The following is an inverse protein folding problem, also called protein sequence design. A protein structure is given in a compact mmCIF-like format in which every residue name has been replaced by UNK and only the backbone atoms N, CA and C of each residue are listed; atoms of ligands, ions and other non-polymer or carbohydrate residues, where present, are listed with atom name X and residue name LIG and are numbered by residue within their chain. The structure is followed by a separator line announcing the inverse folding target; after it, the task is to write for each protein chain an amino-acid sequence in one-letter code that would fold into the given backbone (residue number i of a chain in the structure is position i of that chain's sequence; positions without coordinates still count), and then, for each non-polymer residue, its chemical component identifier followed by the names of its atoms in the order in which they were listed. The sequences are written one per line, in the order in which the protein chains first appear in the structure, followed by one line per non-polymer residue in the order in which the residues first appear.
data_IF_801586594991
#
_entry.id   IF_801586594991
#
_cell.length_a   1.000
_cell.length_b   1.000
_cell.length_c   1.000
_cell.angle_alpha   90.00
_cell.angle_beta   90.00
_cell.angle_gamma   90.00
#
_symmetry.space_group_name_H-M   'P 1'
#
loop_
_entity.id
_entity.type
_entity.pdbx_description
1 polymer ?
#
# COMPACT_ATOMS: atom_id res chain seq x y z
N UNK A 1 6.18 -54.20 11.92
CA UNK A 1 7.68 -53.45 11.05
C UNK A 1 8.59 -54.05 12.35
N UNK A 2 9.81 -55.06 11.01
CA UNK A 2 10.91 -55.41 11.84
C UNK A 2 12.05 -53.87 11.88
N UNK A 3 12.40 -54.12 13.19
CA UNK A 3 13.50 -53.08 13.96
C UNK A 3 14.43 -53.53 13.24
N UNK A 4 15.19 -52.80 11.76
CA UNK A 4 16.81 -53.06 11.66
C UNK A 4 17.81 -53.40 12.81
N UNK A 5 18.06 -54.44 13.17
CA UNK A 5 19.06 -54.59 14.20
C UNK A 5 20.34 -54.04 13.29
N UNK A 6 20.90 -53.19 14.41
CA UNK A 6 22.14 -52.42 14.45
C UNK A 6 23.23 -53.78 14.14
N UNK A 7 23.85 -53.14 12.78
CA UNK A 7 25.21 -54.63 12.52
C UNK A 7 26.26 -54.73 13.43
N UNK A 8 26.34 -53.67 14.21
CA UNK A 8 27.46 -53.54 15.13
C UNK A 8 26.67 -54.40 16.69
N UNK A 9 25.65 -55.04 17.05
CA UNK A 9 25.24 -55.64 17.87
C UNK A 9 25.46 -57.13 17.71
N UNK A 10 25.96 -57.56 16.41
CA UNK A 10 26.45 -59.19 16.63
C UNK A 10 28.04 -59.01 16.41
N UNK A 11 29.11 -58.19 16.70
CA UNK A 11 30.40 -58.48 16.70
C UNK A 11 30.89 -58.85 18.04
N UNK A 12 30.79 -60.37 18.12
CA UNK A 12 32.09 -60.59 19.23
C UNK A 12 33.38 -59.64 19.68
N UNK A 13 33.29 -59.13 20.85
CA UNK A 13 35.45 -58.23 20.59
C UNK A 13 36.00 -58.51 20.82
N UNK A 14 35.93 -60.00 21.30
CA UNK A 14 37.21 -61.05 21.27
C UNK A 14 37.79 -61.84 19.92
N UNK A 15 37.12 -61.73 18.97
CA UNK A 15 37.26 -62.64 17.32
C UNK A 15 37.88 -61.24 16.77
N UNK A 16 38.65 -60.37 16.73
CA UNK A 16 39.12 -58.82 16.30
C UNK A 16 41.14 -59.40 15.84
N UNK A 17 40.72 -60.02 14.41
CA UNK A 17 42.38 -60.08 13.87
C UNK A 17 42.89 -59.10 14.08
N UNK A 18 43.97 -59.23 14.00
CA UNK A 18 45.30 -57.89 13.57
C UNK A 18 45.11 -56.76 12.28
N UNK A 19 44.72 -58.04 11.00
CA UNK A 19 44.22 -57.40 9.90
C UNK A 19 43.38 -56.37 9.54
N UNK A 20 42.12 -56.97 10.90
CA UNK A 20 40.81 -56.25 10.88
C UNK A 20 40.71 -55.32 11.83
N UNK A 21 42.06 -54.66 12.49
CA UNK A 21 42.27 -53.96 12.82
C UNK A 21 43.08 -53.05 12.18
N UNK A 22 43.44 -52.95 11.10
CA UNK A 22 44.42 -52.29 10.30
C UNK A 22 42.97 -51.79 9.39
N UNK A 23 41.69 -52.46 9.20
CA UNK A 23 41.01 -52.81 8.56
C UNK A 23 40.11 -51.24 8.58
N UNK A 24 39.64 -51.52 9.77
CA UNK A 24 38.99 -50.51 11.14
C UNK A 24 39.45 -49.39 11.17
N UNK A 25 40.66 -49.05 11.36
CA UNK A 25 41.70 -47.85 11.34
C UNK A 25 41.99 -47.10 10.25
N UNK A 26 41.72 -47.97 8.62
CA UNK A 26 42.00 -47.37 7.39
C UNK A 26 40.20 -46.70 6.90
N UNK A 27 39.28 -47.38 7.59
CA UNK A 27 37.80 -46.79 7.27
C UNK A 27 37.59 -46.23 8.06
N UNK A 28 38.04 -45.83 10.10
CA UNK A 28 37.29 -44.70 10.56
C UNK A 28 38.29 -43.33 10.33
N UNK A 29 39.78 -43.54 9.41
CA UNK A 29 40.71 -42.70 9.35
C UNK A 29 39.95 -42.23 7.88
N UNK A 30 39.25 -42.89 7.23
CA UNK A 30 38.85 -42.40 5.46
C UNK A 30 37.11 -41.66 6.36
N UNK A 31 36.15 -42.20 6.92
CA UNK A 31 34.91 -42.02 7.56
C UNK A 31 35.36 -40.30 8.16
N UNK A 32 36.32 -40.13 8.64
CA UNK A 32 36.61 -39.17 9.85
C UNK A 32 37.42 -37.67 8.76
N UNK A 33 38.00 -38.18 7.97
CA UNK A 33 38.38 -37.18 6.89
C UNK A 33 36.90 -36.45 5.70
N UNK A 34 36.38 -37.60 5.89
CA UNK A 34 35.06 -37.53 4.40
C UNK A 34 34.15 -36.59 5.18
N UNK A 35 34.08 -36.65 6.97
CA UNK A 35 33.36 -36.08 7.61
C UNK A 35 33.86 -34.36 7.89
N UNK A 36 34.84 -34.67 8.44
CA UNK A 36 35.79 -33.20 7.98
C UNK A 36 35.46 -32.42 7.02
N UNK A 37 35.72 -33.11 5.48
CA UNK A 37 35.37 -32.35 4.45
C UNK A 37 33.95 -32.28 3.87
N UNK A 38 32.47 -32.81 4.15
CA UNK A 38 31.58 -32.64 4.67
C UNK A 38 31.09 -31.46 5.63
N UNK A 39 31.86 -31.25 6.53
CA UNK A 39 31.73 -29.92 7.56
C UNK A 39 32.29 -28.79 6.79
N UNK A 40 33.27 -28.88 6.11
CA UNK A 40 33.84 -27.32 5.50
C UNK A 40 33.18 -27.22 4.32
N UNK A 41 32.35 -28.51 3.34
CA UNK A 41 31.66 -27.79 2.22
C UNK A 41 30.32 -27.70 2.61
N UNK A 42 29.69 -28.10 4.06
CA UNK A 42 28.25 -27.29 4.43
C UNK A 42 28.72 -26.31 4.96
N UNK A 43 29.58 -25.50 5.47
CA UNK A 43 29.87 -24.70 6.42
C UNK A 43 30.31 -23.89 4.77
N UNK A 44 30.81 -23.68 3.84
CA UNK A 44 30.91 -22.81 2.67
C UNK A 44 29.82 -22.51 2.01
N UNK A 45 29.39 -23.63 1.71
CA UNK A 45 27.86 -23.69 1.20
C UNK A 45 27.01 -22.67 1.96
N UNK A 46 26.52 -23.06 3.46
CA UNK A 46 26.36 -21.80 4.02
C UNK A 46 26.84 -20.50 4.40
N UNK A 47 27.69 -20.52 4.53
CA UNK A 47 28.58 -19.11 4.07
C UNK A 47 28.17 -18.49 2.90
N UNK A 48 28.35 -18.90 1.46
CA UNK A 48 27.72 -18.45 0.19
C UNK A 48 26.53 -17.96 0.44
N UNK A 49 25.54 -18.84 0.74
CA UNK A 49 24.26 -18.79 1.13
C UNK A 49 23.68 -17.59 1.79
N UNK A 50 24.51 -17.48 3.35
CA UNK A 50 24.03 -15.83 4.02
C UNK A 50 24.94 -15.10 3.35
N UNK A 51 26.01 -15.10 2.78
CA UNK A 51 26.69 -13.86 2.08
C UNK A 51 25.75 -13.71 0.65
N UNK A 52 25.17 -14.47 0.20
CA UNK A 52 24.17 -13.92 -1.11
C UNK A 52 23.20 -13.50 -0.89
N UNK A 53 22.07 -13.84 0.56
CA UNK A 53 21.18 -13.82 1.05
C UNK A 53 21.37 -11.78 1.52
N UNK A 54 22.58 -11.63 2.00
CA UNK A 54 22.82 -10.81 2.70
C UNK A 54 23.10 -9.43 1.53
N UNK A 55 24.21 -10.07 0.28
CA UNK A 55 24.38 -9.73 -0.49
C UNK A 55 23.26 -8.50 -1.45
N UNK A 56 22.43 -9.72 -1.45
CA UNK A 56 21.33 -9.29 -1.73
C UNK A 56 20.15 -8.21 -0.99
N UNK A 57 20.31 -8.40 -0.06
CA UNK A 57 19.63 -7.21 0.72
C UNK A 57 20.23 -6.30 1.58
N UNK A 58 21.43 -6.34 1.24
CA UNK A 58 21.93 -4.88 1.13
C UNK A 58 22.36 -4.06 0.40
N UNK A 59 22.57 -5.34 -1.06
CA UNK A 59 22.32 -4.56 -2.46
C UNK A 59 21.42 -4.18 -2.95
N UNK A 60 19.67 -4.23 -2.50
CA UNK A 60 18.82 -3.66 -2.87
C UNK A 60 19.17 -2.42 -2.59
N UNK A 61 18.91 -1.06 -3.39
CA UNK A 61 18.95 0.20 -2.84
C UNK A 61 17.67 1.08 -2.55
N UNK A 62 17.74 0.81 -0.71
CA UNK A 62 16.59 1.35 -0.22
C UNK A 62 15.98 2.37 -0.64
N UNK A 63 14.51 2.93 -1.35
CA UNK A 63 14.45 4.20 -2.05
C UNK A 63 14.45 5.08 -0.84
N UNK A 64 14.55 6.53 -1.34
CA UNK A 64 15.02 7.90 -0.55
C UNK A 64 13.90 8.11 0.46
N UNK A 65 12.44 7.72 -0.47
CA UNK A 65 11.13 8.12 0.38
C UNK A 65 10.71 6.61 0.48
N UNK A 66 9.39 6.93 1.55
CA UNK A 66 8.18 5.99 1.87
C UNK A 66 7.24 6.32 1.70
N UNK A 67 6.45 5.24 1.16
CA UNK A 67 4.79 5.33 1.44
C UNK A 67 4.53 5.27 2.66
N UNK A 68 3.73 6.03 3.33
CA UNK A 68 3.31 6.16 4.77
C UNK A 68 1.60 6.21 5.02
N UNK A 69 1.73 5.29 5.79
CA UNK A 69 0.18 4.77 6.19
C UNK A 69 -0.11 5.83 7.61
N UNK A 70 -1.04 6.76 7.23
CA UNK A 70 -1.08 7.09 8.74
C UNK A 70 -1.94 6.82 9.79
N UNK A 71 -1.56 6.48 11.25
CA UNK A 71 -2.16 5.83 12.48
C UNK A 71 -3.26 6.87 12.44
N UNK A 72 -4.38 6.50 13.16
CA UNK A 72 -5.58 6.69 13.60
C UNK A 72 -5.63 8.12 14.77
N UNK A 73 -4.03 8.01 15.43
CA UNK A 73 -4.13 8.99 16.64
C UNK A 73 -3.33 10.30 15.74
N UNK A 74 -2.91 10.52 14.51
CA UNK A 74 -2.75 11.32 13.68
C UNK A 74 -3.36 12.29 13.60
N UNK A 75 -2.54 14.18 13.66
CA UNK A 75 -3.19 14.68 13.35
C UNK A 75 -3.76 15.55 12.03
N UNK A 76 -5.02 14.26 11.17
CA UNK A 76 -5.12 14.49 9.84
C UNK A 76 -6.31 15.32 9.86
N UNK A 77 -5.85 16.29 8.89
CA UNK A 77 -7.40 16.76 8.75
C UNK A 77 -8.75 16.97 8.37
N UNK A 78 -9.91 17.19 8.35
CA UNK A 78 -11.02 16.90 7.37
C UNK A 78 -10.48 17.37 6.30
N UNK A 79 -11.29 17.33 5.15
CA UNK A 79 -11.56 18.25 3.80
C UNK A 79 -11.86 19.57 3.80
N UNK A 80 -12.35 19.35 4.51
CA UNK A 80 -13.35 20.76 4.97
C UNK A 80 -12.08 21.97 5.95
N UNK A 81 -11.86 21.23 6.49
CA UNK A 81 -10.22 21.92 7.78
C UNK A 81 -9.59 22.24 6.40
N UNK A 82 -8.99 21.93 5.21
CA UNK A 82 -8.53 22.61 4.23
C UNK A 82 -8.63 23.71 4.20
N UNK A 83 -9.31 24.59 3.87
CA UNK A 83 -9.54 25.86 3.77
C UNK A 83 -8.61 27.04 4.86
N UNK A 84 -8.21 26.41 6.01
CA UNK A 84 -7.63 27.04 6.86
C UNK A 84 -6.54 27.35 6.44
N UNK A 85 -5.64 26.39 5.83
CA UNK A 85 -4.37 26.05 5.43
C UNK A 85 -3.82 26.31 4.08
N UNK A 86 -4.87 26.47 3.01
CA UNK A 86 -4.37 26.28 1.72
C UNK A 86 -4.87 27.24 1.26
N UNK A 87 -4.57 28.59 0.18
CA UNK A 87 -4.95 29.34 -0.73
C UNK A 87 -5.60 29.07 -1.63
N UNK A 88 -6.19 27.85 -2.27
CA UNK A 88 -7.66 27.18 -2.64
C UNK A 88 -7.71 25.87 -2.83
N UNK A 89 -8.91 25.46 -2.66
CA UNK A 89 -9.12 23.99 -2.72
C UNK A 89 -9.91 23.54 -3.36
N UNK A 90 -10.81 24.36 -4.51
CA UNK A 90 -11.34 24.19 -5.53
C UNK A 90 -10.57 23.61 -6.60
N UNK A 91 -11.19 22.54 -7.49
CA UNK A 91 -10.68 22.47 -8.81
C UNK A 91 -10.88 23.06 -9.77
N UNK A 92 -9.73 23.98 -9.77
CA UNK A 92 -9.39 24.94 -11.16
C UNK A 92 -9.51 23.77 -12.01
N UNK A 93 -10.02 23.58 -13.28
CA UNK A 93 -10.15 22.34 -14.29
C UNK A 93 -8.91 22.73 -15.20
N UNK A 94 -7.41 22.57 -14.38
CA UNK A 94 -6.71 23.12 -15.04
C UNK A 94 -5.75 22.25 -15.73
N UNK A 95 -5.84 22.56 -17.05
CA UNK A 95 -4.77 21.42 -17.82
C UNK A 95 -3.65 21.34 -17.88
N UNK A 96 -3.42 20.67 -17.10
CA UNK A 96 -1.21 20.54 -17.04
C UNK A 96 -1.17 19.45 -18.85
N UNK A 97 -0.27 20.22 -19.26
CA UNK A 97 0.15 19.36 -20.42
C UNK A 97 1.35 18.14 -20.22
N UNK A 98 1.32 17.79 -19.14
CA UNK A 98 2.68 16.85 -18.94
C UNK A 98 1.80 15.60 -18.67
N UNK A 99 2.27 14.03 -18.68
CA UNK A 99 1.97 13.11 -18.34
C UNK A 99 1.94 13.10 -16.62
N UNK A 100 1.14 12.23 -15.90
CA UNK A 100 1.46 12.42 -14.31
C UNK A 100 2.11 11.15 -14.12
N UNK A 101 3.15 10.36 -14.56
CA UNK A 101 4.35 9.95 -14.03
C UNK A 101 5.40 11.17 -14.32
N UNK A 102 5.55 12.02 -15.35
CA UNK A 102 6.47 12.79 -15.30
C UNK A 102 6.36 13.92 -13.99
N UNK A 103 5.15 14.61 -13.53
CA UNK A 103 4.68 15.30 -12.46
C UNK A 103 5.36 14.34 -11.18
N UNK A 104 5.00 12.91 -11.30
CA UNK A 104 5.36 12.39 -9.86
C UNK A 104 7.19 12.57 -9.99
N UNK A 105 8.13 12.47 -10.91
CA UNK A 105 8.93 12.36 -10.88
C UNK A 105 9.48 13.66 -10.11
N UNK A 106 9.06 14.50 -10.76
CA UNK A 106 9.35 16.42 -10.84
C UNK A 106 9.32 15.91 -8.67
N UNK A 107 8.11 15.93 -7.84
CA UNK A 107 7.64 16.00 -6.80
C UNK A 107 8.54 15.02 -6.07
N UNK A 108 8.61 13.47 -6.12
CA UNK A 108 9.99 12.82 -5.47
C UNK A 108 11.14 13.13 -5.30
N UNK A 109 11.56 14.24 -6.70
CA UNK A 109 13.10 14.48 -6.35
C UNK A 109 12.81 16.17 -5.01
N UNK A 110 12.03 16.94 -5.51
CA UNK A 110 11.66 18.43 -4.25
C UNK A 110 10.23 18.11 -3.94
N UNK A 111 9.82 17.14 -2.68
CA UNK A 111 9.12 17.10 -2.76
C UNK A 111 8.31 18.18 -1.46
N UNK A 112 8.46 19.21 -2.03
CA UNK A 112 7.99 20.79 -1.47
C UNK A 112 6.93 21.56 -1.83
N UNK A 113 5.81 21.98 -1.40
CA UNK A 113 5.16 23.19 -2.13
C UNK A 113 6.20 24.02 -2.82
N UNK A 114 7.32 24.46 -2.50
CA UNK A 114 7.88 25.41 -3.43
C UNK A 114 8.39 24.85 -4.46
N UNK A 115 7.80 23.58 -4.89
CA UNK A 115 8.53 22.87 -5.90
C UNK A 115 7.35 23.52 -7.53
N UNK A 116 8.10 24.10 -8.34
CA UNK A 116 7.68 24.70 -9.68
C UNK A 116 5.92 23.93 -10.20
N UNK A 117 6.05 22.67 -10.08
CA UNK A 117 5.56 21.87 -10.52
C UNK A 117 3.88 22.33 -10.21
N UNK A 118 4.19 22.82 -8.99
CA UNK A 118 2.38 22.88 -8.21
C UNK A 118 1.72 24.35 -8.57
N UNK A 119 2.49 25.39 -9.20
CA UNK A 119 2.28 26.45 -9.46
C UNK A 119 1.13 26.47 -10.59
N UNK A 120 1.18 25.68 -11.64
CA UNK A 120 -0.58 25.67 -12.04
C UNK A 120 -1.47 25.41 -11.53
N UNK A 121 -1.37 24.38 -10.40
CA UNK A 121 -2.71 23.83 -9.59
C UNK A 121 -3.12 25.03 -8.73
N UNK A 122 -2.25 26.10 -8.29
CA UNK A 122 -2.49 27.20 -7.25
C UNK A 122 -2.32 26.97 -5.87
N UNK A 123 -1.76 25.34 -5.89
CA UNK A 123 -1.37 25.04 -4.64
C UNK A 123 -0.37 25.19 -3.69
N UNK A 124 -0.91 26.13 -2.94
CA UNK A 124 0.19 26.76 -1.68
C UNK A 124 -0.35 26.52 -0.37
N UNK A 125 0.32 27.13 0.41
CA UNK A 125 0.09 27.39 1.71
C UNK A 125 -0.02 29.27 1.75
N UNK A 126 -1.56 29.30 2.58
CA UNK A 126 -1.75 30.67 2.91
C UNK A 126 -0.20 31.19 3.67
N UNK A 127 -0.01 32.63 3.50
CA UNK A 127 1.47 33.14 4.30
C UNK A 127 1.72 33.11 5.66
N UNK A 128 0.40 33.29 6.24
CA UNK A 128 0.40 33.35 7.87
C UNK A 128 0.71 31.49 8.25
N UNK A 129 0.47 30.28 7.27
CA UNK A 129 0.77 29.27 8.01
C UNK A 129 2.14 29.03 7.18
N UNK A 130 2.84 29.03 6.25
CA UNK A 130 3.78 29.54 5.89
C UNK A 130 4.77 29.51 6.33
N UNK A 131 4.34 30.66 7.74
CA UNK A 131 5.28 31.14 9.00
C UNK A 131 5.79 30.22 9.47
N UNK A 132 4.98 29.27 10.23
CA UNK A 132 4.84 28.33 11.13
C UNK A 132 4.78 26.77 10.93
N UNK A 133 5.13 26.89 9.16
CA UNK A 133 5.27 25.13 9.06
C UNK A 133 5.98 25.32 7.96
N UNK A 134 6.84 23.91 7.80
CA UNK A 134 7.29 23.80 6.54
C UNK A 134 6.46 22.28 5.95
N UNK A 135 6.95 22.31 4.32
CA UNK A 135 5.76 21.48 3.73
C UNK A 135 6.40 20.35 3.49
N UNK A 136 6.40 19.07 3.58
CA UNK A 136 6.67 17.64 2.70
C UNK A 136 5.43 16.93 2.44
N UNK A 137 5.74 17.08 1.22
CA UNK A 137 4.62 16.11 -0.02
C UNK A 137 5.10 14.45 0.52
N UNK A 138 4.07 13.79 0.92
CA UNK A 138 3.95 12.07 0.90
C UNK A 138 2.77 11.71 -0.10
N UNK A 139 3.04 10.15 -0.29
CA UNK A 139 2.41 9.70 -0.94
C UNK A 139 1.70 9.73 -2.28
N UNK A 140 2.94 10.41 -3.14
CA UNK A 140 2.69 10.23 -4.40
C UNK A 140 2.18 9.12 -5.17
N UNK A 141 0.80 9.33 -5.79
CA UNK A 141 0.06 8.12 -6.15
C UNK A 141 -0.75 8.43 -7.61
N UNK A 142 -0.32 8.07 -8.30
CA UNK A 142 -0.89 8.40 -9.63
C UNK A 142 -2.07 7.38 -9.86
N UNK A 143 -3.42 8.00 -10.43
CA UNK A 143 -4.60 7.80 -10.52
C UNK A 143 -4.62 7.09 -12.05
N UNK A 144 -4.02 5.50 -12.29
CA UNK A 144 -4.58 4.57 -13.16
C UNK A 144 -5.72 4.37 -13.51
N UNK A 145 -6.86 4.82 -12.81
CA UNK A 145 -8.09 4.00 -13.43
C UNK A 145 -8.69 5.90 -13.95
N UNK A 146 -8.53 6.93 -14.04
CA UNK A 146 -9.03 8.01 -14.85
C UNK A 146 -7.49 8.28 -15.85
N UNK A 147 -6.41 8.08 -15.39
CA UNK A 147 -5.16 8.01 -15.99
C UNK A 147 -4.64 9.82 -15.67
N UNK A 148 -5.74 10.44 -15.27
CA UNK A 148 -5.76 12.13 -15.59
C UNK A 148 -5.29 12.90 -14.47
N UNK A 149 -4.72 12.33 -13.42
CA UNK A 149 -4.95 12.72 -11.52
C UNK A 149 -3.98 11.90 -10.93
N UNK A 150 -3.63 12.95 -9.72
CA UNK A 150 -2.24 12.60 -9.07
C UNK A 150 -2.91 12.72 -7.68
N UNK A 151 -3.04 12.07 -6.64
CA UNK A 151 -3.32 12.19 -5.23
C UNK A 151 -1.51 12.12 -4.51
N UNK A 152 -2.18 13.13 -3.44
CA UNK A 152 -0.71 13.00 -2.86
C UNK A 152 -1.36 13.82 -1.13
N UNK A 153 -0.19 13.22 -0.20
CA UNK A 153 -1.03 14.17 1.26
C UNK A 153 0.37 15.07 0.99
N UNK A 154 0.17 16.29 2.08
CA UNK A 154 0.69 17.22 2.66
C UNK A 154 0.95 16.93 4.22
N UNK A 155 2.26 16.67 4.71
CA UNK A 155 2.48 17.13 5.64
C UNK A 155 3.33 18.36 5.81
N UNK A 156 2.45 18.77 7.59
CA UNK A 156 2.92 20.15 7.51
C UNK A 156 3.82 20.05 8.62
N UNK A 157 5.09 20.44 9.24
CA UNK A 157 5.93 20.23 10.25
C UNK A 157 6.37 21.72 10.89
N UNK A 158 5.80 21.44 12.54
CA UNK A 158 6.15 22.98 12.63
C UNK A 158 7.41 23.26 12.75
N UNK A 159 8.00 24.34 12.39
CA UNK A 159 9.19 24.90 12.24
C UNK A 159 9.90 25.14 13.63
N UNK A 160 9.42 25.06 14.79
CA UNK A 160 9.44 24.97 16.54
C UNK A 160 9.75 23.39 17.10
N UNK A 161 8.84 23.01 16.22
CA UNK A 161 8.82 21.24 16.60
C UNK A 161 8.53 20.48 16.07
N UNK A 162 9.70 19.35 15.47
CA UNK A 162 9.50 18.45 14.51
C UNK A 162 8.86 17.46 14.96
N UNK A 163 8.55 17.54 15.98
CA UNK A 163 7.47 16.46 17.11
C UNK A 163 5.65 16.51 16.85
N UNK A 164 5.42 18.08 16.22
CA UNK A 164 4.29 18.75 15.74
C UNK A 164 3.72 18.76 14.85
N UNK A 165 3.06 18.35 14.19
CA UNK A 165 2.63 17.96 12.41
C UNK A 165 1.49 17.86 12.09
N UNK A 166 0.71 17.98 11.27
CA UNK A 166 -0.58 18.20 10.72
C UNK A 166 -0.49 17.19 9.22
N UNK A 167 -1.22 16.82 9.36
CA UNK A 167 -1.82 15.94 7.98
C UNK A 167 -2.58 16.43 6.90
N UNK A 168 -2.39 17.06 5.46
CA UNK A 168 -3.91 17.09 4.83
C UNK A 168 -3.51 16.03 3.81
N UNK A 169 -4.71 15.02 4.13
CA UNK A 169 -4.39 13.87 3.15
C UNK A 169 -5.23 14.05 2.13
N UNK A 170 -4.95 13.40 0.76
CA UNK A 170 -5.93 12.71 -0.03
C UNK A 170 -5.94 14.13 -1.23
N UNK A 171 -5.25 15.14 -1.45
CA UNK A 171 -5.05 16.13 -2.31
C UNK A 171 -5.23 15.55 -3.47
N UNK A 172 -6.21 15.61 -4.93
CA UNK A 172 -6.13 15.09 -5.83
C UNK A 172 -5.80 16.09 -6.86
N UNK A 173 -5.18 16.21 -7.32
CA UNK A 173 -4.28 16.85 -8.75
C UNK A 173 -5.07 16.72 -9.94
N UNK A 174 -5.81 17.09 -10.87
CA UNK A 174 -6.36 16.49 -11.78
C UNK A 174 -5.91 17.79 -13.27
N UNK A 175 -6.60 17.08 -14.49
CA UNK A 175 -6.54 17.41 -15.96
C UNK A 175 -4.59 17.44 -16.32
N UNK A 176 -3.86 16.60 -16.12
CA UNK A 176 -3.01 15.70 -16.50
C UNK A 176 -3.41 15.25 -17.95
N UNK A 177 -2.33 14.76 -18.81
CA UNK A 177 -2.53 14.06 -20.25
C UNK A 177 -2.98 12.77 -19.79
N UNK A 178 -3.89 11.32 -20.08
CA UNK A 178 -4.06 10.31 -19.92
C UNK A 178 -2.62 9.31 -20.37
N UNK A 179 -2.48 8.96 -19.84
CA UNK A 179 -0.67 7.74 -20.35
C UNK A 179 -1.47 6.06 -20.30
N UNK A 180 -1.80 5.92 -21.57
CA UNK A 180 -2.18 4.48 -21.91
C UNK A 180 -1.63 3.68 -21.17
N UNK A 181 -0.68 3.94 -20.91
CA UNK A 181 0.34 2.54 -20.62
C UNK A 181 0.24 2.97 -18.97
N UNK A 182 -0.55 3.60 -18.02
CA UNK A 182 -0.73 3.47 -17.03
C UNK A 182 -2.02 2.58 -16.42
N UNK A 183 -2.40 2.16 -17.61
CA UNK A 183 -3.73 1.23 -17.14
C UNK A 183 -2.98 -0.15 -17.39
N UNK A 184 -2.69 -0.30 -15.97
CA UNK A 184 -2.30 -1.92 -15.24
C UNK A 184 -3.15 -2.35 -14.96
N UNK A 185 -3.48 -3.91 -14.88
CA UNK A 185 -4.88 -4.80 -14.92
C UNK A 185 -4.55 -5.23 -13.43
N UNK A 186 -5.15 -5.44 -12.60
CA UNK A 186 -5.60 -6.20 -11.38
C UNK A 186 -6.24 -7.63 -12.44
N UNK A 187 -6.36 -8.57 -12.42
CA UNK A 187 -6.74 -10.17 -12.73
C UNK A 187 -8.31 -9.73 -12.21
N UNK A 188 -9.37 -10.69 -13.03
CA UNK A 188 -10.49 -10.52 -12.93
C UNK A 188 -10.95 -11.11 -11.66
N UNK A 189 -9.62 -12.45 -10.71
CA UNK A 189 -10.17 -12.86 -9.61
C UNK A 189 -9.47 -11.94 -8.90
N UNK A 190 -8.63 -11.26 -8.85
CA UNK A 190 -7.85 -10.52 -7.72
C UNK A 190 -9.10 -9.26 -7.21
N UNK A 191 -9.44 -8.80 -8.63
CA UNK A 191 -11.00 -8.14 -8.63
C UNK A 191 -12.24 -8.08 -7.74
N UNK A 192 -12.27 -9.74 -7.71
CA UNK A 192 -13.57 -10.34 -7.44
C UNK A 192 -13.35 -10.41 -5.92
N UNK A 193 -11.97 -11.20 -5.47
CA UNK A 193 -12.03 -11.03 -4.25
C UNK A 193 -11.32 -10.07 -3.21
N UNK A 194 -11.34 -8.71 -3.43
CA UNK A 194 -11.19 -7.78 -3.33
C UNK A 194 -12.68 -6.76 -3.17
N UNK A 195 -13.91 -7.30 -3.62
CA UNK A 195 -15.13 -6.81 -3.11
C UNK A 195 -16.07 -8.14 -2.64
N UNK A 196 -15.50 -9.43 -2.66
CA UNK A 196 -16.74 -10.35 -2.18
C UNK A 196 -17.06 -10.43 -0.85
N UNK A 197 -16.37 -10.34 0.25
CA UNK A 197 -16.17 -10.18 1.46
C UNK A 197 -16.45 -8.72 1.92
N UNK A 198 -16.41 -7.59 1.16
CA UNK A 198 -17.00 -6.26 2.27
C UNK A 198 -18.25 -6.71 2.26
N UNK A 199 -18.61 -6.06 3.77
CA UNK A 199 -19.91 -5.99 4.68
C UNK A 199 -19.69 -4.53 4.92
N UNK A 200 -21.52 -3.68 5.25
CA UNK A 200 -20.83 -3.03 6.23
C UNK A 200 -21.57 -2.34 7.51
N UNK A 201 -21.15 -2.04 8.15
CA UNK A 201 -22.35 -1.27 9.45
C UNK A 201 -22.84 -0.04 9.17
N UNK A 202 -23.38 0.49 9.29
CA UNK A 202 -24.08 1.87 9.44
C UNK A 202 -23.68 2.61 10.63
N UNK A 203 -23.00 3.67 10.70
CA UNK A 203 -22.85 4.63 11.77
C UNK A 203 -23.06 6.15 11.27
N UNK A 204 -23.91 5.92 10.60
CA UNK A 204 -24.53 7.86 10.46
C UNK A 204 -25.53 7.79 11.88
N UNK A 205 -24.63 8.98 12.42
CA UNK A 205 -25.27 9.54 13.78
C UNK A 205 -26.19 10.74 13.34
N UNK A 206 -27.61 10.65 14.04
CA UNK A 206 -28.97 11.08 13.65
C UNK A 206 -29.24 11.35 12.50
N UNK A 207 -28.51 10.18 11.35
CA UNK A 207 -29.05 10.29 10.16
C UNK A 207 -29.51 8.87 10.05
N UNK A 208 -30.95 8.45 8.91
CA UNK A 208 -31.02 7.81 8.75
C UNK A 208 -30.34 6.87 7.45
N UNK A 209 -30.47 5.48 7.45
CA UNK A 209 -29.90 4.99 6.06
C UNK A 209 -30.16 5.13 4.57
N UNK A 210 -31.38 5.75 4.61
CA UNK A 210 -32.32 6.39 3.51
C UNK A 210 -31.66 7.64 3.06
N UNK A 211 -31.64 8.78 4.38
CA UNK A 211 -30.42 10.00 3.92
C UNK A 211 -29.43 9.82 3.84
N UNK A 212 -29.14 9.09 4.22
CA UNK A 212 -27.37 9.22 3.91
C UNK A 212 -27.28 8.54 2.79
N UNK A 213 -27.97 7.92 1.99
CA UNK A 213 -27.80 7.50 0.38
C UNK A 213 -27.99 8.19 -0.92
N UNK A 214 -29.79 8.95 -0.17
CA UNK A 214 -30.04 10.16 -0.93
C UNK A 214 -28.56 10.90 -0.89
N UNK A 215 -27.90 11.52 0.33
CA UNK A 215 -26.71 12.24 -0.06
C UNK A 215 -25.61 11.42 -0.63
N UNK A 216 -25.47 10.37 -0.54
CA UNK A 216 -24.45 9.65 -1.05
C UNK A 216 -24.27 9.57 -2.48
N UNK A 217 -25.64 9.54 -3.56
CA UNK A 217 -26.06 9.81 -4.30
C UNK A 217 -26.10 11.31 -4.81
N UNK A 218 -26.03 12.24 -4.40
CA UNK A 218 -26.34 13.67 -5.00
C UNK A 218 -25.00 13.64 -6.03
N UNK A 219 -25.57 13.52 -7.16
CA UNK A 219 -24.38 13.88 -8.26
C UNK A 219 -23.33 15.02 -8.02
N UNK A 220 -24.04 16.06 -7.84
CA UNK A 220 -23.52 17.68 -8.03
C UNK A 220 -22.49 18.21 -6.90
N UNK A 221 -22.50 16.82 -6.17
CA UNK A 221 -21.57 17.44 -4.59
C UNK A 221 -20.20 16.44 -5.23
N UNK A 222 -19.90 16.20 -6.25
CA UNK A 222 -19.06 14.81 -6.34
C UNK A 222 -17.64 15.25 -7.62
N UNK A 223 -16.63 16.13 -7.23
CA UNK A 223 -15.69 15.50 -8.01
C UNK A 223 -14.47 15.48 -8.46
N UNK A 224 -15.35 13.96 -7.60
CA UNK A 224 -14.40 12.63 -7.89
C UNK A 224 -15.10 11.66 -7.20
N UNK A 225 -14.47 10.31 -7.96
CA UNK A 225 -14.98 8.98 -7.05
C UNK A 225 -14.31 8.97 -5.88
N UNK A 226 -13.32 9.51 -4.97
CA UNK A 226 -13.09 9.76 -3.99
C UNK A 226 -13.98 10.26 -2.95
N UNK A 227 -14.62 11.41 -3.42
CA UNK A 227 -14.83 12.71 -3.05
C UNK A 227 -16.44 11.82 -1.97
N UNK A 228 -16.88 10.97 -3.28
CA UNK A 228 -17.96 10.02 -2.77
C UNK A 228 -17.92 8.90 -1.70
N UNK A 229 -16.45 8.21 -1.97
CA UNK A 229 -16.27 6.91 -1.18
C UNK A 229 -16.03 7.85 0.96
N UNK A 230 -15.50 9.14 0.14
CA UNK A 230 -15.03 9.88 1.57
C UNK A 230 -16.81 9.90 2.36
N UNK A 231 -17.67 10.49 1.61
CA UNK A 231 -19.15 10.92 2.20
C UNK A 231 -19.29 9.46 2.76
N UNK A 232 -19.55 8.20 1.75
CA UNK A 232 -19.62 6.97 2.00
C UNK A 232 -19.52 6.24 3.30
N UNK A 233 -17.59 6.50 3.41
CA UNK A 233 -17.02 6.41 4.84
C UNK A 233 -17.76 6.94 5.80
N UNK A 234 -18.25 8.01 6.43
CA UNK A 234 -18.74 9.00 6.67
C UNK A 234 -19.98 8.45 7.61
N UNK A 235 -20.41 7.50 6.77
CA UNK A 235 -22.23 7.24 6.97
C UNK A 235 -21.87 5.23 7.33
N UNK A 236 -21.05 4.62 6.29
CA UNK A 236 -20.54 3.29 6.65
C UNK A 236 -19.29 3.17 6.89
N UNK A 237 -19.11 2.00 7.80
CA UNK A 237 -17.54 1.27 8.32
C UNK A 237 -18.04 0.00 7.67
N UNK A 238 -16.90 -0.60 7.18
CA UNK A 238 -15.97 -1.74 6.84
C UNK A 238 -16.42 -3.12 8.18
N UNK A 239 -17.26 -3.85 7.17
CA UNK A 239 -16.98 -5.18 9.17
C UNK A 239 -15.94 -5.76 9.04
N UNK A 240 -14.96 -6.81 9.95
CA UNK A 240 -13.81 -7.17 9.54
C UNK A 240 -12.89 -6.95 8.96
N UNK A 241 -12.72 -5.51 8.21
CA UNK A 241 -11.77 -5.21 7.29
C UNK A 241 -11.20 -3.83 8.35
N UNK A 242 -10.12 -3.75 8.56
CA UNK A 242 -9.18 -2.55 9.19
C UNK A 242 -8.82 -1.82 7.39
N UNK A 243 -9.83 -1.25 6.95
CA UNK A 243 -9.35 -0.67 5.63
C UNK A 243 -8.65 0.89 5.66
N UNK A 244 -8.51 1.21 7.05
CA UNK A 244 -7.52 2.21 7.28
C UNK A 244 -8.07 3.74 6.23
N UNK A 245 -9.58 3.47 6.17
CA UNK A 245 -10.20 4.97 5.40
C UNK A 245 -10.09 4.42 3.70
N UNK A 246 -9.49 3.28 3.12
CA UNK A 246 -9.26 3.04 1.72
C UNK A 246 -10.23 2.01 1.63
N UNK A 247 -10.99 2.57 0.08
CA UNK A 247 -12.50 1.18 -0.17
C UNK A 247 -11.16 0.50 -1.17
N UNK A 248 -11.50 -0.92 -1.50
CA UNK A 248 -10.58 -1.18 -2.78
C UNK A 248 -11.73 -1.56 -3.65
N UNK A 249 -12.33 -0.35 -3.98
CA UNK A 249 -13.61 -0.06 -5.02
C UNK A 249 -13.73 1.12 -5.43
N UNK A 250 -14.52 1.64 -6.44
CA UNK A 250 -15.32 2.81 -6.72
C UNK A 250 -16.65 2.85 -7.05
N UNK A 251 -17.40 3.14 -6.80
CA UNK A 251 -18.79 3.31 -7.47
C UNK A 251 -19.03 3.47 -8.56
N UNK A 252 -19.62 3.12 -9.14
CA UNK A 252 -20.14 2.99 -11.12
C UNK A 252 -21.94 3.77 -10.89
N UNK A 253 -22.14 2.81 -9.75
CA UNK A 253 -23.77 3.29 -10.16
C UNK A 253 -24.37 4.15 -8.50
N UNK A 254 -25.52 4.66 -8.37
CA UNK A 254 -26.17 4.85 -7.50
C UNK A 254 -26.29 3.47 -6.46
N UNK A 255 -25.78 3.99 -4.69
CA UNK A 255 -26.67 2.84 -3.69
C UNK A 255 -28.16 2.51 -3.99
N UNK A 256 -28.32 1.74 -3.98
CA UNK A 256 -29.80 1.00 -3.37
C UNK A 256 -29.83 0.47 -2.16
N UNK A 257 -30.97 0.83 -1.30
CA UNK A 257 -30.80 0.49 -0.18
C UNK A 257 -32.28 -0.66 0.13
N UNK A 258 -32.66 -1.71 0.20
CA UNK A 258 -33.69 -2.34 0.24
C UNK A 258 -33.77 -3.98 0.24
N UNK A 259 -34.64 -4.29 1.67
CA UNK A 259 -34.48 -5.42 2.28
C UNK A 259 -33.23 -5.33 3.19
N UNK A 260 -33.07 -4.43 3.69
CA UNK A 260 -31.69 -4.77 4.96
C UNK A 260 -30.38 -4.89 3.92
N UNK A 261 -30.32 -4.37 2.73
CA UNK A 261 -29.04 -4.51 2.04
C UNK A 261 -28.80 -3.96 1.16
N UNK A 262 -27.65 -3.15 0.71
CA UNK A 262 -26.94 -1.97 0.32
C UNK A 262 -26.50 -2.94 -1.48
N UNK A 263 -26.93 -2.83 -2.39
CA UNK A 263 -26.41 -3.13 -3.66
C UNK A 263 -26.13 -1.54 -4.44
N UNK A 264 -25.22 -2.09 -5.27
CA UNK A 264 -24.42 -1.03 -6.19
C UNK A 264 -23.79 -2.02 -6.90
N UNK A 265 -23.10 -1.18 -8.16
CA UNK A 265 -22.17 -1.68 -9.18
C UNK A 265 -21.19 -0.58 -8.68
N UNK A 266 -20.04 -1.75 -9.04
CA UNK A 266 -18.36 -0.96 -8.53
C UNK A 266 -17.37 -1.32 -9.55
N UNK A 267 -15.96 -0.84 -9.51
CA UNK A 267 -15.00 -1.44 -10.13
C UNK A 267 -14.46 -1.38 -9.03
N UNK A 268 -13.21 -2.28 -8.83
CA UNK A 268 -12.44 -2.98 -8.17
C UNK A 268 -10.74 -2.14 -8.24
N UNK A 269 -10.30 -2.27 -7.51
CA UNK A 269 -8.79 -1.45 -7.51
C UNK A 269 -7.92 -1.73 -6.53
N UNK A 270 -6.52 -1.71 -6.55
CA UNK A 270 -5.37 -1.78 -5.36
C UNK A 270 -4.61 -1.00 -5.77
N UNK A 271 -3.72 -0.45 -5.00
CA UNK A 271 -2.67 0.71 -4.81
C UNK A 271 -1.42 -0.42 -5.25
N UNK A 272 -1.13 -0.43 -6.16
CA UNK A 272 0.08 -0.75 -6.55
C UNK A 272 2.00 0.19 -6.25
N UNK A 273 2.63 -0.65 -5.16
CA UNK A 273 3.78 0.23 -5.36
C UNK A 273 4.63 0.33 -5.98
N UNK A 274 5.30 1.03 -6.86
CA UNK A 274 6.18 1.24 -7.76
C UNK A 274 7.87 1.88 -7.21
N UNK A 275 8.80 1.23 -7.94
CA UNK A 275 10.25 1.96 -7.58
C UNK A 275 10.15 2.48 -8.85
N UNK A 276 11.15 3.86 -8.93
CA UNK A 276 11.74 4.68 -10.07
C UNK A 276 13.08 5.31 -10.08
N UNK A 277 14.07 4.93 -10.96
CA UNK A 277 15.70 5.55 -10.52
C UNK A 277 15.80 6.79 -11.43
N UNK A 278 15.98 7.58 -10.10
CA UNK A 278 16.39 9.39 -10.67
C UNK A 278 17.27 9.82 -10.40
N UNK A 279 18.47 10.32 -10.91
CA UNK A 279 19.45 10.87 -10.33
C UNK A 279 20.50 10.09 -9.90
N UNK A 280 20.33 8.57 -10.01
CA UNK A 280 21.17 7.76 -9.70
C UNK A 280 20.30 6.99 -8.49
N UNK A 281 18.76 7.75 -7.85
CA UNK A 281 18.85 7.03 -6.51
C UNK A 281 17.28 7.18 -7.06
N UNK A 282 17.14 5.62 -5.86
CA UNK A 282 15.55 4.91 -5.84
C UNK A 282 14.67 5.85 -5.50
N UNK A 283 13.28 5.72 -5.64
CA UNK A 283 11.99 6.58 -5.24
C UNK A 283 10.87 5.48 -5.57
N UNK A 284 10.36 5.80 -4.49
CA UNK A 284 8.96 5.40 -4.24
C UNK A 284 7.83 5.96 -4.72
N UNK A 285 6.94 5.38 -5.56
CA UNK A 285 5.45 6.04 -5.52
C UNK A 285 4.37 5.17 -5.46
N UNK A 286 3.24 5.64 -5.38
CA UNK A 286 2.10 4.58 -5.74
C UNK A 286 1.38 4.54 -6.94
N UNK A 287 0.29 3.58 -7.66
CA UNK A 287 -0.30 3.91 -8.66
C UNK A 287 -1.80 2.98 -8.18
N UNK A 288 -3.05 4.04 -8.87
CA UNK A 288 -4.08 2.66 -8.50
C UNK A 288 -4.09 2.33 -9.82
N UNK A 289 -4.79 0.59 -9.74
CA UNK A 289 -4.79 -0.18 -10.93
C UNK A 289 -5.57 -0.73 -10.79
N UNK A 290 -6.76 -0.80 -12.04
CA UNK A 290 -7.92 -1.51 -11.91
C UNK A 290 -7.88 -2.13 -12.81
N UNK A 291 -8.77 -3.36 -13.24
CA UNK A 291 -9.32 -4.21 -14.02
C UNK A 291 -10.25 -3.65 -15.25
N UNK A 292 -10.90 -2.33 -14.68
CA UNK A 292 -11.98 -1.68 -15.44
C UNK A 292 -13.39 -2.50 -15.21
N UNK A 293 -13.95 -3.81 -14.76
CA UNK A 293 -14.64 -4.55 -15.07
C UNK A 293 -15.50 -4.08 -13.24
N UNK A 294 -16.93 -3.76 -14.29
CA UNK A 294 -17.81 -3.67 -13.81
C UNK A 294 -18.37 -4.99 -12.85
N UNK A 295 -18.36 -4.69 -11.50
CA UNK A 295 -18.91 -5.97 -10.28
C UNK A 295 -20.17 -5.58 -9.67
N UNK A 296 -20.95 -6.28 -9.38
CA UNK A 296 -22.79 -5.89 -8.93
C UNK A 296 -21.91 -6.30 -7.09
N UNK A 297 -21.92 -5.38 -6.47
CA UNK A 297 -22.07 -5.73 -4.89
C UNK A 297 -23.41 -5.71 -4.45
N UNK A 298 -23.64 -6.85 -3.63
CA UNK A 298 -24.76 -6.41 -2.42
C UNK A 298 -24.65 -7.57 -1.30
N UNK A 299 -24.66 -6.84 -0.04
CA UNK A 299 -24.03 -6.97 1.32
C UNK A 299 -25.09 -6.51 1.95
N UNK A 300 -25.53 -7.38 2.85
CA UNK A 300 -26.65 -6.39 4.73
C UNK A 300 -25.85 -5.91 5.04
N UNK A 301 -26.70 -4.80 5.57
CA UNK A 301 -26.30 -3.99 6.27
C UNK A 301 -26.54 -4.29 7.94
N UNK A 302 -25.82 -4.57 8.62
CA UNK A 302 -26.08 -4.59 10.09
C UNK A 302 -26.33 -2.46 10.56
N UNK A 303 -27.41 -2.25 11.07
CA UNK A 303 -27.51 -1.63 11.91
C UNK A 303 -26.67 -1.31 13.23
N UNK A 304 -25.58 -0.45 13.41
CA UNK A 304 -24.94 -0.55 14.94
C UNK A 304 -26.06 -0.30 15.83
N UNK A 305 -26.93 -0.91 16.56
CA UNK A 305 -27.63 -0.38 17.81
C UNK A 305 -26.86 0.20 18.65
N UNK A 306 -27.27 1.33 19.10
CA UNK A 306 -26.29 2.12 20.19
C UNK A 306 -26.94 0.80 21.35
N UNK A 307 -25.37 0.74 21.90
CA UNK A 307 -25.07 -0.19 23.19
C UNK A 307 -24.48 1.73 24.47
#
# INVERSE_FOLDING_TARGET
MKKNKNPWDQIDPRDVTPEDQVRYKKLAVKETRSKKIKSILFASLSAVGIATVLGIAFGIPKPINNMVIWKKETNILKKSEFVDYLKQIEPIEYHYDGKPIDFAKEVLINPTLDNPVFKPFNLDLKDNVKEIYNTEIKNVIINGIDGNSICLDILLRNKKSTKDFIVLPKIVLRGFQVDEQTKNFITEEEASKLVQDVKFNFIGKGITIEKAIEEINKPDIWNSWYDRETVFQSYFEPQNLDLQGFLPFYFTSKLKYENYALSFDCKAYKLGIFDIKLKGKTYRYGQYISNDKVIHHSSKVVPKTEI
#
